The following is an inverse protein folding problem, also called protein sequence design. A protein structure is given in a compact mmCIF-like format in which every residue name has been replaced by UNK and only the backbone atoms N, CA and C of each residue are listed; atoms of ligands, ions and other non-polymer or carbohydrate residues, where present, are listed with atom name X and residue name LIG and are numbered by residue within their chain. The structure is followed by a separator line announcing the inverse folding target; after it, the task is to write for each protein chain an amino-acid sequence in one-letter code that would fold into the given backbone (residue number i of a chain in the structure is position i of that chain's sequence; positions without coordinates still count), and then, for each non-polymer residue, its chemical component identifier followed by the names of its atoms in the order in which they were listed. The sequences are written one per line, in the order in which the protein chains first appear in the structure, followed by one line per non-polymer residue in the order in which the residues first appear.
data_IF_636183396221
#
_entry.id   IF_636183396221
#
_cell.length_a   1.000
_cell.length_b   1.000
_cell.length_c   1.000
_cell.angle_alpha   90.00
_cell.angle_beta   90.00
_cell.angle_gamma   90.00
#
_symmetry.space_group_name_H-M   'P 1'
#
loop_
_entity.id
_entity.type
_entity.pdbx_description
1 polymer ?
#
# COMPACT_ATOMS: atom_id res chain seq x y z
N UNK A 1 26.61 4.36 -14.89
CA UNK A 1 25.78 5.57 -14.32
C UNK A 1 24.50 5.18 -13.98
N UNK A 2 24.12 4.38 -12.51
CA UNK A 2 22.75 4.30 -12.46
C UNK A 2 22.36 5.38 -11.17
N UNK A 3 22.83 6.68 -11.05
CA UNK A 3 22.56 7.93 -10.37
C UNK A 3 21.33 8.78 -10.62
N UNK A 4 20.92 8.67 -11.81
CA UNK A 4 19.73 9.93 -12.02
C UNK A 4 18.40 9.00 -12.35
N UNK A 5 18.74 7.90 -12.47
CA UNK A 5 16.98 7.33 -12.46
C UNK A 5 16.05 7.03 -10.84
N UNK A 6 16.62 7.36 -9.93
CA UNK A 6 16.10 7.25 -8.34
C UNK A 6 15.54 8.39 -8.09
N UNK A 7 15.61 9.85 -8.66
CA UNK A 7 14.93 11.01 -8.55
C UNK A 7 14.00 10.84 -8.86
N UNK A 8 12.81 10.07 -7.80
CA UNK A 8 11.33 10.01 -7.58
C UNK A 8 10.85 8.85 -7.88
N UNK A 9 11.40 7.64 -7.56
CA UNK A 9 10.78 6.76 -7.51
C UNK A 9 9.93 6.48 -6.02
N UNK A 10 10.81 6.57 -5.10
CA UNK A 10 9.51 6.91 -3.78
C UNK A 10 8.21 7.62 -3.83
N UNK A 11 8.71 8.81 -4.91
CA UNK A 11 7.24 9.47 -4.50
C UNK A 11 6.42 8.71 -6.02
N UNK A 12 6.60 7.96 -6.85
CA UNK A 12 5.94 7.16 -7.61
C UNK A 12 5.21 6.07 -6.69
N UNK A 13 6.22 5.67 -6.04
CA UNK A 13 5.44 4.10 -5.17
C UNK A 13 4.68 4.64 -4.18
N UNK A 14 4.58 5.67 -3.26
CA UNK A 14 3.56 6.52 -2.88
C UNK A 14 2.36 7.25 -3.39
N UNK A 15 2.89 7.62 -4.72
CA UNK A 15 1.25 8.32 -5.68
C UNK A 15 0.23 7.67 -5.16
N UNK A 16 -0.56 8.47 -5.22
CA UNK A 16 -1.89 7.90 -4.99
C UNK A 16 -2.68 7.01 -5.89
N UNK A 17 -2.83 7.37 -7.29
CA UNK A 17 -2.84 6.05 -8.31
C UNK A 17 -2.32 4.85 -7.65
N UNK A 18 -1.08 5.08 -7.85
CA UNK A 18 -0.21 3.16 -7.32
C UNK A 18 -0.71 2.92 -5.86
N UNK A 19 -0.80 3.54 -5.14
CA UNK A 19 -1.10 3.03 -3.92
C UNK A 19 -2.67 2.29 -3.96
N UNK A 20 -3.52 3.28 -4.78
CA UNK A 20 -4.74 2.46 -4.69
C UNK A 20 -5.09 1.62 -5.83
N UNK A 21 -4.06 1.38 -7.34
CA UNK A 21 -3.85 -0.08 -7.59
C UNK A 21 -2.97 -1.53 -6.77
N UNK A 22 -2.38 -0.92 -6.00
CA UNK A 22 -1.50 -1.81 -4.94
C UNK A 22 -2.40 -2.24 -3.79
N UNK A 23 -3.35 -1.12 -3.53
CA UNK A 23 -4.96 -2.41 -2.59
C UNK A 23 -5.48 -2.91 -3.22
N UNK A 24 -6.19 -2.65 -4.66
CA UNK A 24 -7.20 -3.61 -5.24
C UNK A 24 -6.41 -4.95 -5.34
N UNK A 25 -5.06 -4.84 -5.80
CA UNK A 25 -4.98 -6.18 -6.09
C UNK A 25 -4.64 -7.31 -5.04
N UNK A 26 -4.02 -6.56 -3.86
CA UNK A 26 -4.09 -7.10 -2.27
C UNK A 26 -5.75 -7.75 -2.08
N UNK A 27 -6.44 -7.06 -2.42
CA UNK A 27 -7.96 -7.39 -2.29
C UNK A 27 -8.22 -8.48 -2.94
N UNK A 28 -7.87 -8.27 -4.61
CA UNK A 28 -8.23 -9.68 -5.30
C UNK A 28 -7.12 -10.62 -4.46
N UNK A 29 -6.15 -10.47 -4.46
CA UNK A 29 -5.59 -11.62 -4.31
C UNK A 29 -6.49 -12.54 -3.05
N UNK A 30 -6.57 -12.26 -1.90
CA UNK A 30 -7.84 -12.49 -0.96
C UNK A 30 -6.79 -14.25 -0.36
N UNK A 31 -5.59 -13.36 0.00
CA UNK A 31 -3.98 -13.57 0.77
C UNK A 31 -4.88 -14.01 2.20
N UNK A 32 -3.83 -15.19 3.10
CA UNK A 32 -4.42 -15.23 4.49
C UNK A 32 -4.09 -14.33 4.94
N UNK A 33 -4.49 -14.07 6.01
CA UNK A 33 -3.72 -12.57 7.00
C UNK A 33 -2.26 -12.98 7.39
N UNK A 34 -1.76 -12.22 8.08
CA UNK A 34 -0.20 -11.87 8.51
C UNK A 34 -0.62 -12.00 9.97
N UNK A 35 0.26 -11.77 10.61
CA UNK A 35 0.86 -11.72 12.20
C UNK A 35 0.08 -11.08 12.84
N UNK A 36 -0.43 -9.85 12.35
CA UNK A 36 -1.24 -8.97 12.90
C UNK A 36 -2.92 -9.60 12.84
N UNK A 37 -3.38 -10.67 12.36
CA UNK A 37 -4.61 -11.28 11.85
C UNK A 37 -5.45 -10.96 11.14
N UNK A 38 -4.98 -9.42 10.53
CA UNK A 38 -6.25 -8.57 9.81
C UNK A 38 -6.33 -9.15 8.04
N UNK A 39 -8.08 -9.69 8.15
CA UNK A 39 -7.89 -10.12 6.61
C UNK A 39 -8.06 -9.27 5.55
N UNK A 40 -7.86 -9.22 4.06
CA UNK A 40 -8.17 -8.45 3.11
C UNK A 40 -9.35 -7.27 3.17
N UNK A 41 -10.52 -8.27 3.75
CA UNK A 41 -11.56 -7.36 3.93
C UNK A 41 -12.10 -6.24 4.55
N UNK A 42 -10.68 -6.70 5.72
CA UNK A 42 -10.94 -5.57 6.48
C UNK A 42 -9.92 -4.37 6.17
N UNK A 43 -9.04 -4.49 5.32
CA UNK A 43 -7.82 -3.31 5.29
C UNK A 43 -8.26 -2.59 4.83
N UNK A 44 -9.18 -1.54 4.31
CA UNK A 44 -9.76 -0.60 3.80
C UNK A 44 -9.95 0.05 5.29
N UNK A 45 -10.71 -0.58 5.90
CA UNK A 45 -10.86 0.09 7.53
C UNK A 45 -9.71 0.00 8.30
N UNK A 46 -8.82 -0.46 8.37
CA UNK A 46 -7.47 -0.38 9.37
C UNK A 46 -6.81 0.99 8.33
N UNK A 47 -6.72 0.65 7.29
CA UNK A 47 -5.79 1.85 6.23
C UNK A 47 -6.23 3.47 6.83
N UNK A 48 -7.57 3.42 6.96
CA UNK A 48 -8.38 4.54 7.75
C UNK A 48 -7.99 5.10 8.87
N UNK A 49 -8.23 4.09 9.68
CA UNK A 49 -7.93 3.97 11.06
C UNK A 49 -6.41 4.67 11.04
N UNK A 50 -5.47 4.03 10.54
CA UNK A 50 -4.27 4.26 10.87
C UNK A 50 -3.52 5.13 9.64
N UNK A 51 -3.95 5.55 8.91
CA UNK A 51 -2.98 6.67 7.70
C UNK A 51 -2.96 7.86 8.11
N UNK A 52 -3.21 8.40 8.90
CA UNK A 52 -3.70 9.51 9.61
C UNK A 52 -2.35 9.46 10.57
N UNK A 53 -1.78 8.55 11.01
CA UNK A 53 -0.60 8.49 12.10
C UNK A 53 0.83 7.79 11.10
N UNK A 54 0.58 7.34 10.03
CA UNK A 54 1.72 7.32 9.29
C UNK A 54 2.39 8.27 8.19
N UNK A 55 1.13 8.84 7.45
CA UNK A 55 1.25 10.16 6.46
C UNK A 55 2.04 11.35 7.35
#
# INVERSE_FOLDING_TARGET
PRGDQDSGLMEQVVARENMLSALKRVERNGGAPGVDGIPTERLRDQLRAEWPRIR
#
